data_IF_912227884358
#
_entry.id   IF_912227884358
#
_cell.length_a   1.000
_cell.length_b   1.000
_cell.length_c   1.000
_cell.angle_alpha   90.00
_cell.angle_beta   90.00
_cell.angle_gamma   90.00
#
_symmetry.space_group_name_H-M   'P 1'
#
loop_
_entity.id
_entity.type
_entity.pdbx_description
1 polymer ?
#
# COMPACT_ATOMS: atom_id res chain seq x y z
N UNK A 1 27.18 -25.92 -15.81
CA UNK A 1 27.09 -24.70 -15.12
C UNK A 1 27.88 -23.55 -15.53
N UNK A 2 26.91 -22.32 -16.68
CA UNK A 2 26.98 -21.45 -17.36
C UNK A 2 27.77 -19.97 -16.46
N UNK A 3 28.70 -20.00 -16.55
CA UNK A 3 29.64 -18.66 -16.13
C UNK A 3 28.63 -18.04 -16.88
N UNK A 4 27.68 -16.53 -15.78
CA UNK A 4 26.70 -15.96 -16.29
C UNK A 4 27.75 -14.44 -16.83
N UNK A 5 27.47 -14.28 -18.12
CA UNK A 5 28.07 -12.95 -18.72
C UNK A 5 27.86 -11.45 -17.81
N UNK A 6 29.07 -10.87 -17.91
CA UNK A 6 28.53 -9.42 -17.32
C UNK A 6 27.01 -8.86 -17.85
N UNK A 7 26.62 -8.31 -15.97
CA UNK A 7 25.37 -7.67 -15.65
C UNK A 7 25.31 -6.07 -16.74
N UNK A 8 24.60 -6.34 -17.86
CA UNK A 8 24.96 -5.07 -18.69
C UNK A 8 23.54 -4.14 -18.16
N UNK A 9 23.54 -2.97 -17.38
CA UNK A 9 22.52 -2.54 -17.07
C UNK A 9 21.35 -2.16 -17.81
N UNK A 10 21.97 -1.27 -18.89
CA UNK A 10 20.90 -1.21 -20.40
C UNK A 10 20.34 -2.33 -20.93
N UNK A 11 20.73 -3.50 -20.80
CA UNK A 11 20.07 -5.04 -21.35
C UNK A 11 18.89 -5.63 -20.41
N UNK A 12 17.62 -5.52 -20.69
CA UNK A 12 17.48 -6.39 -19.64
C UNK A 12 17.43 -8.11 -19.24
N UNK A 13 17.65 -8.24 -19.94
CA UNK A 13 18.15 -10.02 -20.19
C UNK A 13 19.04 -10.51 -19.33
N UNK A 14 19.91 -9.17 -18.80
CA UNK A 14 21.72 -9.26 -18.06
C UNK A 14 21.24 -9.01 -16.81
N UNK A 15 19.95 -8.33 -16.39
CA UNK A 15 19.72 -8.26 -14.66
C UNK A 15 19.64 -9.66 -13.86
N UNK A 16 20.00 -9.21 -13.18
CA UNK A 16 19.51 -10.13 -11.79
C UNK A 16 18.03 -10.55 -11.58
N UNK A 17 18.09 -11.78 -11.59
CA UNK A 17 16.54 -12.27 -11.28
C UNK A 17 15.49 -11.50 -10.43
N UNK A 18 16.30 -10.69 -9.19
CA UNK A 18 15.50 -10.44 -8.55
C UNK A 18 14.81 -8.99 -8.76
N UNK A 19 15.82 -7.94 -10.03
CA UNK A 19 15.05 -7.02 -10.75
C UNK A 19 13.65 -7.31 -11.13
N UNK A 20 13.52 -8.49 -11.91
CA UNK A 20 12.69 -9.04 -12.14
C UNK A 20 11.57 -9.49 -11.11
N UNK A 21 11.70 -9.88 -10.05
CA UNK A 21 11.30 -10.39 -9.49
C UNK A 21 10.26 -8.76 -8.71
N UNK A 22 11.13 -7.57 -8.24
CA UNK A 22 10.89 -6.31 -7.84
C UNK A 22 9.82 -5.90 -9.03
N UNK A 23 10.29 -5.90 -10.18
CA UNK A 23 9.48 -5.69 -11.14
C UNK A 23 8.25 -5.64 -11.74
N UNK A 24 7.83 -7.63 -10.99
CA UNK A 24 6.92 -8.32 -11.50
C UNK A 24 5.98 -7.68 -10.33
N UNK A 25 6.24 -7.92 -9.03
CA UNK A 25 5.60 -7.47 -8.33
C UNK A 25 4.98 -5.93 -8.08
N UNK A 26 5.87 -4.99 -8.64
CA UNK A 26 5.03 -3.83 -8.87
C UNK A 26 4.61 -3.67 -10.02
N UNK A 27 4.25 -4.18 -11.06
CA UNK A 27 3.66 -4.69 -11.93
C UNK A 27 2.16 -5.68 -11.41
N UNK A 28 2.69 -6.64 -10.85
CA UNK A 28 1.45 -7.61 -10.40
C UNK A 28 -0.11 -6.55 -9.55
N UNK A 29 1.11 -5.14 -8.70
CA UNK A 29 0.38 -5.25 -7.70
C UNK A 29 0.40 -3.42 -8.56
N UNK A 30 0.02 -2.91 -9.33
CA UNK A 30 -0.05 -1.82 -9.79
C UNK A 30 -1.50 -2.01 -11.19
N UNK A 31 -1.54 -3.69 -11.24
CA UNK A 31 -2.32 -4.00 -12.57
C UNK A 31 -4.05 -4.16 -12.29
N UNK A 32 -3.89 -4.59 -11.08
CA UNK A 32 -5.17 -4.83 -10.89
C UNK A 32 -5.88 -3.52 -10.53
N UNK A 33 -5.11 -2.86 -9.86
CA UNK A 33 -5.80 -1.25 -9.62
C UNK A 33 -5.94 -0.11 -10.60
N UNK A 34 -4.54 -0.43 -11.50
CA UNK A 34 -4.45 0.54 -12.82
C UNK A 34 -6.40 -0.18 -13.91
N UNK A 35 -6.27 -1.70 -13.79
CA UNK A 35 -7.46 -2.27 -14.25
C UNK A 35 -8.22 -1.34 -13.80
N UNK A 36 -8.76 -1.86 -12.70
CA UNK A 36 -10.12 -1.14 -12.48
C UNK A 36 -10.15 0.25 -12.30
N UNK A 37 -9.09 1.07 -12.49
CA UNK A 37 -8.83 2.95 -12.45
C UNK A 37 -9.25 3.16 -13.58
N UNK A 38 -8.95 2.16 -14.40
CA UNK A 38 -9.63 2.50 -16.72
C UNK A 38 -11.12 2.02 -16.17
N UNK A 39 -11.33 0.92 -15.80
CA UNK A 39 -12.36 -0.35 -16.08
C UNK A 39 -13.66 2.09 -15.40
N UNK A 40 -13.32 2.42 -14.35
CA UNK A 40 -14.11 3.36 -13.92
C UNK A 40 -13.70 4.38 -14.64
N UNK A 41 -13.15 4.65 -14.66
CA UNK A 41 -12.78 6.29 -15.93
C UNK A 41 -13.69 6.68 -17.32
N UNK A 42 -13.76 4.78 -17.85
CA UNK A 42 -14.60 4.84 -19.12
C UNK A 42 -15.96 4.99 -18.48
N UNK A 43 -16.65 4.60 -16.98
CA UNK A 43 -17.93 5.06 -16.29
C UNK A 43 -18.01 6.39 -15.83
N UNK A 44 -16.98 7.13 -16.17
CA UNK A 44 -17.69 8.51 -15.60
C UNK A 44 -18.19 9.39 -16.62
N UNK A 45 -17.44 8.92 -18.21
CA UNK A 45 -18.48 9.37 -19.13
C UNK A 45 -19.86 8.94 -19.66
N UNK A 46 -20.32 8.04 -18.93
CA UNK A 46 -21.20 7.48 -19.33
C UNK A 46 -22.71 8.48 -18.40
N UNK A 47 -23.74 8.18 -19.52
CA UNK A 47 -25.02 9.47 -19.08
C UNK A 47 -25.46 8.50 -17.91
N UNK A 48 -26.99 9.49 -17.00
CA UNK A 48 -27.03 9.31 -15.22
C UNK A 48 -28.50 8.92 -15.63
N UNK A 49 -28.58 8.14 -14.63
CA UNK A 49 -29.93 7.49 -14.58
C UNK A 49 -30.61 7.61 -12.92
N UNK A 50 -31.37 7.55 -12.49
CA UNK A 50 -32.11 7.43 -11.37
C UNK A 50 -32.11 6.07 -11.27
N UNK A 51 -31.83 5.54 -10.10
CA UNK A 51 -31.80 4.35 -9.77
C UNK A 51 -32.26 4.34 -8.01
N UNK A 52 -32.12 2.76 -7.53
CA UNK A 52 -32.02 2.87 -6.26
C UNK A 52 -31.39 1.25 -5.97
N UNK A 53 -31.16 1.28 -4.76
CA UNK A 53 -30.30 0.72 -3.97
C UNK A 53 -31.71 -0.76 -3.70
N UNK A 54 -32.08 -2.02 -4.12
CA UNK A 54 -32.35 -2.89 -4.13
C UNK A 54 -32.23 -3.77 -3.06
N UNK A 55 -30.85 -4.20 -2.84
CA UNK A 55 -30.38 -5.06 -1.41
C UNK A 55 -29.07 -4.63 -1.00
N UNK A 56 -28.45 -4.58 0.16
CA UNK A 56 -27.35 -4.32 0.32
C UNK A 56 -26.53 -5.81 1.37
N UNK A 57 -25.78 -6.20 1.14
CA UNK A 57 -25.53 -7.47 2.22
C UNK A 57 -23.79 -7.87 1.74
N UNK A 58 -23.38 -8.29 2.93
CA UNK A 58 -22.01 -8.34 3.49
C UNK A 58 -21.94 -10.05 3.20
N UNK A 59 -20.74 -10.40 2.47
CA UNK A 59 -20.37 -11.53 2.27
C UNK A 59 -19.18 -12.32 2.24
N UNK A 60 -19.04 -13.15 3.41
CA UNK A 60 -17.67 -13.96 3.78
C UNK A 60 -17.18 -14.40 2.36
N UNK A 61 -16.22 -13.66 1.86
CA UNK A 61 -15.83 -15.11 0.29
C UNK A 61 -15.23 -16.03 1.29
N UNK A 62 -15.74 -17.32 0.38
CA UNK A 62 -15.18 -18.54 1.23
C UNK A 62 -13.80 -18.40 0.71
N UNK A 63 -13.25 -19.75 1.94
CA UNK A 63 -12.02 -19.74 2.32
C UNK A 63 -11.14 -20.19 1.01
N UNK A 64 -10.43 -18.96 0.35
CA UNK A 64 -9.18 -19.74 -0.70
C UNK A 64 -8.41 -19.58 -0.32
N UNK A 65 -7.29 -20.51 -0.52
CA UNK A 65 -5.87 -20.50 -0.92
C UNK A 65 -5.15 -19.15 -1.29
N UNK A 66 -6.06 -18.69 -2.21
CA UNK A 66 -5.13 -17.22 -2.16
C UNK A 66 -5.85 -15.98 -1.69
N UNK A 67 -6.94 -15.71 -1.28
CA UNK A 67 -7.77 -14.74 -1.06
C UNK A 67 -7.34 -14.40 0.57
N UNK A 68 -7.16 -13.32 1.03
CA UNK A 68 -6.32 -13.39 2.63
C UNK A 68 -8.00 -13.15 3.13
N UNK A 69 -7.56 -14.58 4.45
CA UNK A 69 -8.75 -14.75 5.33
C UNK A 69 -9.23 -13.41 6.38
N UNK A 70 -9.95 -12.30 6.13
CA UNK A 70 -10.28 -11.56 6.96
C UNK A 70 -10.88 -10.37 6.35
N UNK A 71 -11.12 -10.19 5.03
CA UNK A 71 -11.96 -9.41 4.30
C UNK A 71 -13.69 -9.94 4.29
N UNK A 72 -14.42 -8.99 4.24
CA UNK A 72 -16.08 -8.99 4.09
C UNK A 72 -16.28 -8.36 2.74
N UNK A 73 -17.20 -9.14 2.12
CA UNK A 73 -17.27 -8.08 0.59
C UNK A 73 -18.63 -7.63 0.63
N UNK A 74 -18.85 -6.28 0.48
CA UNK A 74 -20.37 -5.51 0.90
C UNK A 74 -20.79 -5.46 -0.19
N UNK A 75 -21.99 -6.23 -1.00
CA UNK A 75 -22.36 -6.12 -2.00
C UNK A 75 -23.37 -5.12 -2.25
N UNK A 76 -23.68 -4.26 -2.58
CA UNK A 76 -25.53 -3.55 -3.21
C UNK A 76 -25.89 -3.38 -4.50
N UNK A 77 -27.12 -4.47 -4.56
CA UNK A 77 -27.80 -4.78 -5.29
C UNK A 77 -28.20 -3.50 -5.91
N UNK A 78 -28.69 -2.89 -6.62
CA UNK A 78 -29.15 -1.76 -7.35
C UNK A 78 -29.74 -1.85 -8.50
N UNK A 79 -31.17 -1.47 -8.94
CA UNK A 79 -32.13 -1.32 -10.06
C UNK A 79 -31.88 0.18 -10.79
N UNK A 80 -32.08 0.11 -12.15
CA UNK A 80 -32.63 1.49 -12.62
C UNK A 80 -33.62 1.29 -13.77
N UNK A 81 -34.21 2.55 -14.16
CA UNK A 81 -34.55 1.95 -15.09
C UNK A 81 -34.49 3.21 -16.61
N UNK A 82 -34.69 2.57 -17.80
CA UNK A 82 -34.25 3.08 -18.92
C UNK A 82 -35.30 2.93 -20.71
N UNK A 83 -35.60 4.03 -20.80
CA UNK A 83 -37.10 3.95 -21.78
C UNK A 83 -37.80 2.59 -21.44
N UNK A 84 -38.34 3.16 -19.81
CA UNK A 84 -39.70 2.24 -19.79
C UNK A 84 -39.05 0.62 -19.54
N UNK A 85 -37.50 -0.23 -19.78
CA UNK A 85 -36.89 -1.00 -19.52
C UNK A 85 -36.52 -1.02 -18.10
N UNK A 86 -36.43 -1.73 -17.24
CA UNK A 86 -35.94 -1.99 -15.90
C UNK A 86 -34.81 -2.78 -16.20
N UNK A 87 -33.48 -2.45 -15.50
CA UNK A 87 -32.15 -2.65 -15.74
C UNK A 87 -31.62 -3.20 -14.43
N UNK A 88 -30.76 -3.94 -13.52
CA UNK A 88 -29.96 -4.20 -12.55
C UNK A 88 -28.55 -4.16 -12.71
N UNK A 89 -27.61 -4.19 -11.68
CA UNK A 89 -26.56 -3.99 -11.72
C UNK A 89 -26.05 -4.00 -10.30
N UNK A 90 -24.52 -4.87 -10.36
CA UNK A 90 -24.08 -4.79 -8.50
C UNK A 90 -23.02 -4.18 -8.34
N UNK A 91 -22.65 -3.76 -7.02
CA UNK A 91 -21.63 -2.85 -7.04
C UNK A 91 -20.76 -3.52 -5.59
N UNK A 92 -19.64 -3.65 -5.63
CA UNK A 92 -18.63 -4.57 -4.43
C UNK A 92 -17.40 -3.66 -3.90
N UNK A 93 -17.97 -3.60 -2.39
CA UNK A 93 -16.60 -2.88 -1.94
C UNK A 93 -16.20 -4.08 -0.71
N UNK A 94 -14.53 -4.08 -1.13
CA UNK A 94 -13.90 -4.74 -0.44
C UNK A 94 -13.50 -3.99 0.93
N UNK A 95 -14.06 -4.61 2.49
CA UNK A 95 -14.22 -4.01 3.57
C UNK A 95 -13.16 -5.28 4.73
N UNK A 96 -12.09 -4.80 5.47
CA UNK A 96 -11.71 -5.95 6.14
C UNK A 96 -11.84 -5.85 7.70
N UNK A 97 -13.03 -5.51 8.06
CA UNK A 97 -13.69 -5.70 9.41
C UNK A 97 -15.41 -5.91 9.40
N UNK A 98 -15.69 -6.71 9.92
CA UNK A 98 -17.08 -6.63 10.05
C UNK A 98 -18.27 -5.52 9.89
N UNK A 99 -17.61 -5.05 11.27
CA UNK A 99 -18.10 -3.85 11.99
C UNK A 99 -17.98 -2.54 10.90
N UNK A 100 -17.33 -2.66 10.46
CA UNK A 100 -17.45 -1.29 9.22
C UNK A 100 -17.97 -1.96 7.97
N UNK A 101 -18.09 -3.29 8.02
CA UNK A 101 -18.98 -3.45 6.58
C UNK A 101 -20.58 -3.25 6.95
N UNK A 102 -21.14 -3.60 8.88
CA UNK A 102 -22.41 -3.59 8.76
C UNK A 102 -22.30 -1.81 8.65
N UNK A 103 -21.44 -1.21 9.14
CA UNK A 103 -21.69 0.08 9.22
C UNK A 103 -21.80 0.88 7.60
N UNK A 104 -20.73 0.21 7.25
CA UNK A 104 -21.38 0.55 5.04
C UNK A 104 -22.69 0.19 4.47
N UNK A 105 -23.33 -1.28 4.76
CA UNK A 105 -24.41 -1.45 4.57
C UNK A 105 -25.75 -0.38 5.16
N UNK A 106 -25.27 0.03 6.47
CA UNK A 106 -26.31 1.03 7.17
C UNK A 106 -27.24 1.98 5.88
N UNK A 107 -28.67 1.12 6.52
CA UNK A 107 -29.73 2.74 5.80
C UNK A 107 -29.23 2.74 4.65
N UNK A 108 -28.73 1.70 3.52
CA UNK A 108 -29.04 1.62 2.12
C UNK A 108 -29.65 1.35 1.25
N UNK A 109 -30.59 0.38 2.18
CA UNK A 109 -31.27 -0.77 1.29
C UNK A 109 -32.54 0.78 1.21
N UNK A 110 -33.04 0.69 -0.23
CA UNK A 110 -34.20 1.35 -0.73
C UNK A 110 -33.47 2.66 -0.88
N UNK A 111 -32.62 3.28 -0.81
CA UNK A 111 -32.10 4.62 -1.21
C UNK A 111 -31.88 4.85 -2.46
N UNK A 112 -32.48 6.18 -2.76
CA UNK A 112 -31.91 6.78 -4.35
C UNK A 112 -31.12 6.99 -4.82
N UNK A 113 -30.03 6.64 -5.97
CA UNK A 113 -28.96 6.31 -5.79
C UNK A 113 -28.59 6.74 -7.87
N UNK A 114 -27.43 7.78 -8.20
CA UNK A 114 -27.07 7.89 -9.15
C UNK A 114 -26.70 6.72 -9.79
N UNK A 115 -26.74 6.79 -11.32
CA UNK A 115 -26.22 5.37 -11.99
C UNK A 115 -26.04 5.58 -13.19
N UNK A 116 -24.48 4.95 -13.66
CA UNK A 116 -23.60 5.36 -14.90
C UNK A 116 -24.73 3.95 -15.45
N UNK A 117 -25.02 4.58 -17.52
CA UNK A 117 -25.13 3.33 -17.96
C UNK A 117 -24.36 3.29 -18.83
N UNK A 118 -24.00 2.05 -19.99
CA UNK A 118 -23.32 2.11 -20.79
C UNK A 118 -24.61 2.81 -22.07
N UNK A 119 -24.84 3.53 -22.85
CA UNK A 119 -25.89 4.11 -23.33
C UNK A 119 -26.15 2.94 -24.99
N UNK A 120 -24.71 2.24 -25.50
CA UNK A 120 -24.63 1.44 -26.31
C UNK A 120 -24.99 -0.03 -25.95
N UNK A 121 -25.15 -0.41 -25.15
CA UNK A 121 -25.28 -1.79 -24.41
C UNK A 121 -25.80 -0.88 -22.34
N UNK A 122 -27.28 -0.98 -22.34
CA UNK A 122 -27.67 -0.66 -21.10
C UNK A 122 -27.85 -1.55 -19.71
N UNK A 123 -27.86 -3.16 -20.37
CA UNK A 123 -27.43 -3.77 -19.70
C UNK A 123 -25.67 -3.64 -18.47
N UNK A 124 -24.91 -2.71 -19.27
CA UNK A 124 -24.20 -2.68 -18.26
C UNK A 124 -23.93 -1.21 -17.94
N UNK A 125 -24.15 -1.24 -16.63
CA UNK A 125 -23.97 -0.14 -15.36
C UNK A 125 -23.08 0.02 -14.43
N UNK A 126 -22.86 1.06 -13.64
CA UNK A 126 -21.51 1.21 -13.00
C UNK A 126 -22.34 1.74 -11.68
N UNK A 127 -22.17 1.57 -10.35
CA UNK A 127 -22.03 2.67 -9.44
C UNK A 127 -20.63 3.13 -9.43
N UNK A 128 -20.62 4.76 -9.43
CA UNK A 128 -19.17 5.14 -8.99
C UNK A 128 -19.13 5.33 -7.95
N UNK A 129 -17.80 5.36 -7.01
CA UNK A 129 -17.44 5.70 -5.62
C UNK A 129 -17.66 7.01 -5.04
N UNK A 130 -17.89 8.25 -6.23
CA UNK A 130 -18.26 9.54 -5.30
C UNK A 130 -19.77 9.36 -5.37
N UNK A 131 -20.36 8.30 -6.28
CA UNK A 131 -21.84 9.03 -5.99
C UNK A 131 -22.64 7.45 -4.62
N UNK A 132 -21.58 6.78 -4.36
CA UNK A 132 -21.68 6.33 -3.35
C UNK A 132 -21.47 6.86 -1.83
N UNK A 133 -20.03 7.81 -1.95
CA UNK A 133 -19.75 8.57 -0.75
C UNK A 133 -20.70 9.95 -0.66
N UNK A 134 -21.14 10.01 -1.39
CA UNK A 134 -22.27 11.22 -1.56
C UNK A 134 -23.14 11.02 -0.87
N UNK A 135 -23.48 9.98 -1.03
CA UNK A 135 -24.97 8.96 -0.30
C UNK A 135 -24.31 8.66 1.15
N UNK A 136 -23.50 8.00 1.45
CA UNK A 136 -22.73 8.22 2.59
C UNK A 136 -22.60 9.33 3.51
N UNK A 137 -21.97 10.54 2.98
CA UNK A 137 -22.15 12.02 4.06
C UNK A 137 -23.34 12.57 3.82
N UNK A 138 -24.74 11.90 3.20
CA UNK A 138 -25.53 12.26 3.52
C UNK A 138 -26.56 11.52 4.76
N UNK A 139 -25.51 10.87 5.61
CA UNK A 139 -26.23 9.48 6.32
C UNK A 139 -26.02 10.70 8.06
N UNK A 140 -27.64 10.00 8.89
CA UNK A 140 -27.00 10.36 10.07
C UNK A 140 -25.57 9.34 10.88
N UNK A 141 -24.72 10.56 11.17
CA UNK A 141 -23.40 9.90 11.66
C UNK A 141 -23.77 8.87 13.02
N UNK A 142 -23.01 8.00 13.77
CA UNK A 142 -22.80 6.98 14.61
C UNK A 142 -22.85 7.71 15.67
N UNK A 143 -23.36 7.89 16.74
CA UNK A 143 -23.20 8.13 17.77
C UNK A 143 -22.35 7.69 18.86
N UNK A 144 -21.24 8.94 19.12
CA UNK A 144 -19.35 8.44 19.28
C UNK A 144 -19.03 6.92 20.46
N UNK A 145 -20.24 7.19 21.31
CA UNK A 145 -20.40 5.92 22.37
C UNK A 145 -20.50 4.49 21.79
N UNK A 146 -20.84 4.75 20.26
CA UNK A 146 -20.58 3.34 19.76
C UNK A 146 -20.02 2.56 18.98
N UNK A 147 -19.08 3.54 18.91
CA UNK A 147 -17.82 3.09 18.18
C UNK A 147 -17.03 2.27 19.06
N UNK A 148 -16.43 0.90 18.18
CA UNK A 148 -15.76 0.39 19.23
C UNK A 148 -14.15 0.99 19.15
N UNK A 149 -13.46 0.39 20.83
CA UNK A 149 -12.20 0.69 20.71
C UNK A 149 -10.99 0.32 19.48
N UNK A 150 -9.92 1.08 19.28
CA UNK A 150 -9.10 0.95 18.08
C UNK A 150 -8.31 -0.29 18.73
N UNK A 151 -8.37 -1.01 17.24
CA UNK A 151 -7.86 -2.55 18.09
C UNK A 151 -6.03 -2.37 18.14
N UNK A 152 -6.13 -3.39 19.76
CA UNK A 152 -4.67 -3.27 20.52
C UNK A 152 -4.40 -3.96 19.65
N UNK A 153 -2.82 -4.01 19.51
CA UNK A 153 -1.69 -5.45 18.76
C UNK A 153 -1.49 -5.88 20.08
N UNK A 154 -1.61 -7.41 19.50
CA UNK A 154 -1.46 -8.66 20.02
C UNK A 154 0.20 -8.56 20.83
N UNK A 155 0.15 -8.74 22.17
CA UNK A 155 1.37 -8.59 23.40
C UNK A 155 2.29 -9.32 22.58
N UNK A 156 1.96 -10.08 21.66
CA UNK A 156 3.47 -10.94 21.67
C UNK A 156 3.89 -10.23 20.64
N UNK A 157 3.83 -9.47 19.40
CA UNK A 157 4.10 -8.51 18.86
C UNK A 157 4.69 -7.45 19.13
N UNK A 158 3.73 -6.51 20.09
CA UNK A 158 4.07 -5.55 21.64
C UNK A 158 5.55 -6.06 21.56
N UNK A 159 6.13 -7.16 22.42
CA UNK A 159 7.39 -7.21 22.67
C UNK A 159 8.55 -7.63 21.75
N UNK A 160 8.63 -7.82 20.89
CA UNK A 160 9.32 -7.63 19.60
C UNK A 160 9.35 -6.46 18.88
N UNK A 161 8.63 -5.31 18.96
CA UNK A 161 8.71 -3.82 18.51
C UNK A 161 10.03 -3.24 18.21
N UNK A 162 10.66 -3.27 20.00
CA UNK A 162 11.76 -2.68 20.49
C UNK A 162 13.46 -3.32 19.58
N UNK A 163 13.34 -4.47 19.20
CA UNK A 163 13.62 -5.30 18.52
C UNK A 163 14.04 -4.75 17.22
N UNK A 164 12.70 -4.98 16.38
CA UNK A 164 12.79 -4.05 15.28
C UNK A 164 12.85 -3.23 14.69
N UNK A 165 12.63 -2.08 15.87
CA UNK A 165 13.19 -0.59 15.99
C UNK A 165 14.69 -0.34 15.80
N UNK A 166 15.74 -1.07 16.91
CA UNK A 166 16.72 -1.16 16.98
C UNK A 166 17.26 -1.36 15.79
N UNK A 167 17.02 -3.01 14.90
CA UNK A 167 17.26 -3.14 13.76
C UNK A 167 17.53 -2.15 12.43
N UNK A 168 16.25 -1.04 12.73
CA UNK A 168 16.37 -0.20 11.70
C UNK A 168 16.56 0.82 11.72
N UNK A 169 16.69 1.27 12.80
CA UNK A 169 17.82 2.44 13.45
C UNK A 169 18.89 1.79 12.68
N UNK A 170 19.90 0.79 13.19
CA UNK A 170 21.29 0.24 12.89
C UNK A 170 21.14 0.50 11.20
N UNK A 171 20.29 -0.35 10.68
CA UNK A 171 20.00 -0.88 9.14
C UNK A 171 20.16 1.21 8.37
N UNK A 172 19.30 2.33 9.09
CA UNK A 172 19.06 3.49 8.32
C UNK A 172 20.45 4.02 8.49
N UNK A 173 21.50 4.04 9.84
CA UNK A 173 22.49 4.83 9.90
C UNK A 173 23.85 4.15 9.17
N UNK A 174 23.94 2.46 8.99
CA UNK A 174 24.81 1.92 8.02
C UNK A 174 24.36 2.30 6.52
N UNK A 175 22.89 2.42 6.12
CA UNK A 175 22.55 2.64 4.64
C UNK A 175 22.96 3.82 4.16
N UNK A 176 22.71 4.68 5.39
CA UNK A 176 23.44 6.20 5.13
C UNK A 176 25.06 6.55 4.96
N UNK A 177 25.96 5.66 5.81
CA UNK A 177 27.31 5.61 5.75
C UNK A 177 28.01 5.79 4.74
N UNK A 178 27.10 3.80 3.95
CA UNK A 178 27.59 3.64 2.69
C UNK A 178 26.82 4.57 1.19
N UNK A 179 25.76 5.08 1.80
CA UNK A 179 25.43 6.07 0.40
C UNK A 179 26.07 7.58 0.48
N UNK A 180 26.80 8.15 1.69
CA UNK A 180 28.07 8.41 1.70
C UNK A 180 29.25 8.32 0.83
N UNK A 181 29.33 7.29 1.36
CA UNK A 181 30.61 7.05 0.62
C UNK A 181 30.73 6.96 -0.95
N UNK A 182 29.62 6.15 -1.46
CA UNK A 182 29.40 6.10 -2.62
C UNK A 182 28.83 7.49 -3.60
N UNK A 183 28.40 8.33 -2.46
CA UNK A 183 28.23 9.67 -3.40
C UNK A 183 29.50 10.46 -3.77
N UNK A 184 30.35 10.06 -2.93
CA UNK A 184 32.14 10.61 -2.90
C UNK A 184 32.98 9.84 -4.27
N UNK A 185 32.34 8.79 -4.84
CA UNK A 185 32.96 7.82 -5.68
C UNK A 185 33.64 7.04 -4.37
N UNK A 186 33.62 6.61 -3.59
CA UNK A 186 34.46 5.54 -2.92
C UNK A 186 33.28 4.25 -1.98
N UNK A 187 33.90 3.52 -2.18
CA UNK A 187 33.30 2.10 -1.61
C UNK A 187 33.85 2.20 -0.07
N UNK A 188 32.80 2.09 1.00
CA UNK A 188 33.59 2.39 2.16
C UNK A 188 33.15 0.66 3.17
N UNK A 189 32.62 -0.50 2.37
CA UNK A 189 32.25 -1.77 3.08
C UNK A 189 32.28 -2.88 1.72
N UNK A 190 32.55 -4.09 2.00
CA UNK A 190 32.73 -5.04 1.08
C UNK A 190 31.48 -5.37 0.99
N UNK A 191 31.46 -6.62 -0.45
CA UNK A 191 30.51 -7.22 -0.94
C UNK A 191 29.61 -7.79 -0.57
N UNK A 192 30.01 -8.53 1.20
CA UNK A 192 28.85 -9.51 1.50
C UNK A 192 27.69 -8.42 2.65
N UNK A 193 28.57 -6.88 2.57
CA UNK A 193 27.91 -6.06 3.51
C UNK A 193 26.65 -5.36 2.37
N UNK A 194 27.04 -5.33 1.09
CA UNK A 194 25.72 -5.12 0.11
C UNK A 194 24.25 -6.07 0.14
N UNK A 195 24.66 -7.54 0.30
CA UNK A 195 23.43 -8.43 0.62
C UNK A 195 22.80 -7.85 2.48
N UNK A 196 23.74 -8.35 3.03
CA UNK A 196 23.15 -7.74 4.29
C UNK A 196 22.21 -6.63 5.05
N UNK A 197 22.51 -5.44 3.98
CA UNK A 197 21.85 -4.26 4.34
C UNK A 197 20.46 -4.83 3.17
N UNK A 198 20.65 -5.05 1.71
CA UNK A 198 19.43 -5.58 1.37
C UNK A 198 18.34 -6.71 1.97
N UNK A 199 19.30 -7.86 2.44
CA UNK A 199 18.68 -9.14 3.06
C UNK A 199 17.36 -8.32 4.59
N UNK A 200 18.55 -7.43 5.13
CA UNK A 200 18.36 -6.64 6.33
C UNK A 200 16.96 -6.08 6.04
N UNK A 201 16.45 -5.75 5.65
CA UNK A 201 15.31 -4.62 4.99
C UNK A 201 14.18 -5.11 4.86
N UNK A 202 14.48 -6.87 4.48
CA UNK A 202 12.99 -7.70 4.44
C UNK A 202 12.91 -7.78 5.95
N UNK A 203 13.70 -8.00 6.82
CA UNK A 203 13.73 -8.28 8.39
C UNK A 203 12.90 -7.14 8.94
N UNK A 204 12.97 -6.08 8.54
CA UNK A 204 12.38 -5.31 9.87
C UNK A 204 11.18 -4.62 8.53
N UNK A 205 11.02 -4.60 7.29
CA UNK A 205 9.96 -4.25 6.53
C UNK A 205 8.66 -4.95 6.70
N UNK A 206 8.72 -6.67 6.88
CA UNK A 206 7.40 -7.36 6.90
C UNK A 206 7.48 -7.30 8.14
N UNK A 207 7.34 -7.05 9.41
CA UNK A 207 6.96 -6.69 10.45
C UNK A 207 6.60 -5.06 10.60
N UNK A 208 6.78 -4.26 10.03
CA UNK A 208 6.57 -2.95 9.48
C UNK A 208 5.04 -2.66 8.56
N UNK A 209 5.09 -3.46 7.72
CA UNK A 209 4.03 -4.10 6.92
C UNK A 209 2.93 -4.80 7.71
N UNK A 210 3.21 -5.71 8.50
CA UNK A 210 1.94 -6.45 9.56
C UNK A 210 1.44 -4.99 10.24
N UNK A 211 2.31 -4.37 10.58
CA UNK A 211 1.89 -3.12 12.14
C UNK A 211 0.76 -2.38 11.40
N UNK A 212 1.64 -1.64 10.47
CA UNK A 212 0.99 -0.96 9.37
C UNK A 212 -0.53 -1.29 9.22
N UNK A 213 -0.35 -2.57 8.56
CA UNK A 213 -1.94 -3.14 7.77
C UNK A 213 -2.49 -3.13 8.73
N UNK A 214 -2.45 -3.52 9.99
CA UNK A 214 -2.87 -3.11 11.39
C UNK A 214 -3.68 -2.29 12.08
N UNK A 215 -2.39 -1.07 12.02
CA UNK A 215 -2.85 0.21 12.48
C UNK A 215 -3.99 0.92 11.75
N UNK A 216 -3.80 0.63 10.19
CA UNK A 216 -4.85 1.50 9.14
C UNK A 216 -5.90 1.08 9.21
N UNK A 217 -6.08 -0.01 9.01
CA UNK A 217 -7.64 -0.90 9.05
C UNK A 217 -7.96 -0.52 7.16
N UNK A 218 -8.96 0.16 7.07
CA UNK A 218 -9.77 0.61 5.90
C UNK A 218 -9.18 1.74 5.66
N UNK A 219 -8.48 2.69 6.47
CA UNK A 219 -8.02 3.92 6.15
C UNK A 219 -7.84 4.27 4.84
N UNK A 220 -8.77 5.31 4.15
CA UNK A 220 -8.42 6.34 2.60
C UNK A 220 -6.65 5.56 2.23
N UNK A 221 -6.36 5.31 1.17
CA UNK A 221 -5.22 5.23 0.82
C UNK A 221 -4.64 6.81 0.95
N UNK A 222 -5.21 8.33 0.78
CA UNK A 222 -4.66 9.57 1.09
C UNK A 222 -4.43 9.56 2.33
N UNK A 223 -5.27 9.21 3.33
CA UNK A 223 -4.46 9.39 4.85
C UNK A 223 -3.33 8.12 5.55
N UNK A 224 -3.33 7.04 4.51
CA UNK A 224 -2.45 5.89 5.10
C UNK A 224 -1.48 6.24 5.84
N UNK A 225 -0.63 7.19 5.30
CA UNK A 225 0.96 7.56 6.01
C UNK A 225 0.35 8.54 7.19
N UNK A 226 -0.43 9.38 7.08
CA UNK A 226 -1.14 9.76 8.38
C UNK A 226 -1.39 8.88 9.83
N UNK A 227 -2.02 8.09 8.86
CA UNK A 227 -2.45 7.31 10.25
C UNK A 227 -1.31 6.28 11.09
N UNK A 228 -0.80 5.47 9.70
CA UNK A 228 0.38 5.22 10.10
C UNK A 228 1.29 5.84 11.44
N UNK A 229 2.02 7.09 10.83
CA UNK A 229 2.56 7.81 11.39
C UNK A 229 2.06 9.29 12.37
N UNK A 230 0.56 8.48 12.96
CA UNK A 230 0.10 9.55 14.19
C UNK A 230 0.65 9.97 15.06
N UNK A 231 1.26 8.95 15.08
CA UNK A 231 2.46 8.64 17.26
C UNK A 231 3.72 9.00 16.85
N UNK A 232 3.93 8.83 15.84
CA UNK A 232 5.44 9.22 15.22
C UNK A 232 5.69 11.34 15.48
N UNK A 233 6.74 11.45 15.96
CA UNK A 233 7.32 13.08 15.88
C UNK A 233 7.23 13.43 14.55
N UNK A 234 7.26 14.92 14.86
CA UNK A 234 7.40 15.11 13.31
C UNK A 234 8.83 15.11 12.29
N UNK A 235 9.62 15.30 13.50
CA UNK A 235 10.95 15.03 12.09
C UNK A 235 11.19 13.52 11.84
N UNK A 236 10.56 12.79 12.35
CA UNK A 236 10.19 11.11 11.68
C UNK A 236 9.72 11.54 10.92
N UNK A 237 8.61 12.27 10.58
CA UNK A 237 8.20 12.31 9.21
C UNK A 237 8.57 12.98 7.82
N UNK A 238 9.09 13.58 8.66
CA UNK A 238 9.58 14.55 7.56
C UNK A 238 11.00 13.68 7.44
N UNK A 239 11.89 13.12 8.37
CA UNK A 239 12.58 12.29 7.65
C UNK A 239 12.25 11.13 6.44
N UNK A 240 11.22 10.39 6.71
CA UNK A 240 11.04 9.57 5.67
C UNK A 240 10.15 10.37 4.49
N UNK A 241 9.92 11.26 4.52
CA UNK A 241 9.45 12.16 3.27
C UNK A 241 10.85 12.50 2.44
N UNK A 242 12.05 12.79 3.46
CA UNK A 242 12.96 13.75 3.02
C UNK A 242 13.24 11.89 2.26
N UNK A 243 13.78 11.18 3.22
CA UNK A 243 14.74 9.83 2.25
C UNK A 243 13.80 9.03 1.09
N UNK A 244 12.44 9.16 1.56
CA UNK A 244 11.86 9.16 0.36
C UNK A 244 11.77 9.42 -1.08
N UNK A 245 11.50 10.88 -1.26
CA UNK A 245 11.30 12.00 -1.95
C UNK A 245 12.83 11.08 -2.97
N UNK A 246 14.09 11.60 -1.72
CA UNK A 246 15.19 11.65 -2.44
C UNK A 246 15.82 10.05 -2.43
N UNK A 247 15.29 9.27 -2.60
CA UNK A 247 15.54 7.34 -3.10
C UNK A 247 14.58 7.48 -4.17
N UNK A 248 13.75 8.19 -4.84
CA UNK A 248 13.18 8.16 -5.74
C UNK A 248 14.28 8.93 -7.14
N UNK A 249 14.50 10.41 -6.90
CA UNK A 249 15.33 11.03 -7.56
C UNK A 249 16.71 10.34 -7.74
N UNK A 250 17.48 9.64 -6.66
CA UNK A 250 18.19 8.74 -6.63
C UNK A 250 18.30 7.70 -7.66
N UNK A 251 17.20 7.05 -7.16
CA UNK A 251 16.77 6.01 -8.49
C UNK A 251 16.80 6.02 -10.32
N UNK A 252 16.21 8.19 -10.40
CA UNK A 252 16.05 8.16 -11.42
C UNK A 252 17.55 8.33 -12.22
N UNK A 253 18.12 9.23 -11.34
CA UNK A 253 19.64 9.34 -11.47
C UNK A 253 20.71 7.82 -11.94
N UNK A 254 20.21 6.74 -11.23
CA UNK A 254 20.75 5.54 -11.10
C UNK A 254 20.02 4.95 -12.24
N UNK A 255 19.06 5.36 -13.28
CA UNK A 255 18.54 4.80 -14.00
C UNK A 255 19.36 5.04 -15.32
N UNK A 256 19.36 6.70 -15.53
CA UNK A 256 20.58 7.63 -16.61
C UNK A 256 21.73 7.30 -16.55
N UNK A 257 22.17 7.08 -15.35
CA UNK A 257 23.73 6.82 -15.47
C UNK A 257 24.20 5.27 -14.81
N UNK A 258 23.64 4.20 -15.03
CA UNK A 258 23.44 3.19 -14.84
C UNK A 258 24.90 2.40 -15.90
N UNK A 259 26.30 2.24 -15.04
CA UNK A 259 27.45 1.71 -15.84
C UNK A 259 27.52 0.53 -16.84
N UNK A 260 27.59 0.39 -18.25
CA UNK A 260 27.15 -0.57 -18.81
C UNK A 260 28.20 -1.57 -18.52
N UNK A 261 28.24 -2.85 -17.67
CA UNK A 261 28.80 -4.04 -18.29
C UNK A 261 30.13 -4.52 -17.72
N UNK A 262 30.57 -3.42 -16.74
CA UNK A 262 31.65 -3.82 -15.97
C UNK A 262 31.63 -5.55 -15.59
N UNK A 263 32.26 -6.17 -15.72
CA UNK A 263 32.52 -7.38 -15.35
C UNK A 263 33.57 -7.49 -13.96
N UNK A 264 32.74 -6.99 -12.81
CA UNK A 264 33.27 -7.31 -11.37
C UNK A 264 32.48 -8.46 -10.98
N UNK A 265 32.91 -8.71 -9.57
CA UNK A 265 32.13 -10.01 -8.46
C UNK A 265 31.48 -8.42 -7.85
N UNK A 266 32.52 -7.39 -7.86
CA UNK A 266 31.64 -6.25 -6.73
C UNK A 266 31.12 -4.75 -7.53
N UNK A 267 29.92 -5.13 -6.74
CA UNK A 267 29.21 -3.66 -7.43
C UNK A 267 30.14 -2.11 -7.61
N UNK A 268 29.92 -1.65 -8.45
CA UNK A 268 30.59 0.06 -8.64
C UNK A 268 29.93 0.71 -7.53
N UNK A 269 30.82 1.80 -7.40
CA UNK A 269 30.35 2.76 -6.51
C UNK A 269 28.87 3.37 -6.76
N UNK A 270 28.56 3.46 -8.18
CA UNK A 270 27.20 3.62 -8.47
C UNK A 270 26.05 2.89 -8.33
N UNK A 271 26.16 1.56 -8.30
CA UNK A 271 25.09 0.73 -8.18
C UNK A 271 25.29 0.98 -6.44
N UNK A 272 26.25 0.62 -5.62
CA UNK A 272 26.10 0.69 -4.01
C UNK A 272 25.27 2.70 -4.16
N UNK A 273 25.64 3.82 -4.73
CA UNK A 273 24.83 4.69 -4.63
C UNK A 273 22.90 4.47 -4.67
N UNK A 274 23.11 3.54 -5.98
CA UNK A 274 21.98 3.55 -6.47
C UNK A 274 20.45 2.76 -5.14
N UNK A 275 21.58 1.57 -5.16
CA UNK A 275 20.58 0.56 -3.82
C UNK A 275 20.46 1.30 -2.49
N UNK A 276 21.65 2.07 -1.90
CA UNK A 276 22.12 2.89 -0.23
C UNK A 276 20.56 3.53 -0.27
N UNK A 277 20.39 4.35 -1.54
CA UNK A 277 19.01 6.00 -1.28
C UNK A 277 17.71 4.96 -0.95
N UNK A 278 17.70 3.70 -1.32
CA UNK A 278 16.48 2.63 -1.12
C UNK A 278 16.44 2.23 -0.05
N UNK A 279 17.65 1.53 0.24
CA UNK A 279 17.54 1.06 1.80
C UNK A 279 17.16 2.45 2.65
N UNK A 280 18.11 3.15 2.50
CA UNK A 280 17.07 4.54 3.87
C UNK A 280 15.63 4.75 3.71
N UNK A 281 15.11 4.76 2.18
CA UNK A 281 13.87 4.95 2.45
C UNK A 281 13.43 4.32 3.22
N UNK A 282 13.30 2.20 3.01
CA UNK A 282 12.84 1.69 3.51
C UNK A 282 12.81 1.30 4.82
N UNK A 283 14.16 1.46 5.80
CA UNK A 283 15.18 1.57 6.72
C UNK A 283 13.87 2.69 7.56
N UNK A 284 13.92 4.27 6.92
CA UNK A 284 13.69 5.12 7.87
C UNK A 284 12.23 5.17 7.67
N UNK A 285 11.32 4.34 6.83
CA UNK A 285 9.97 4.08 7.01
C UNK A 285 9.64 2.72 8.02
N UNK A 286 10.10 2.39 7.94
CA UNK A 286 10.06 0.71 8.86
C UNK A 286 10.51 1.33 10.49
N UNK A 287 11.19 1.76 10.49
CA UNK A 287 11.56 2.53 11.62
C UNK A 287 10.48 3.99 12.46
N UNK A 288 9.76 4.15 11.22
CA UNK A 288 8.69 5.53 11.89
C UNK A 288 7.46 4.98 12.11
N UNK A 289 7.02 3.44 11.22
CA UNK A 289 6.00 2.55 11.42
C UNK A 289 6.17 1.80 13.17
N UNK A 290 7.22 1.45 13.00
CA UNK A 290 7.69 0.36 14.33
C UNK A 290 7.28 1.80 15.63
N UNK A 291 7.91 2.92 15.46
CA UNK A 291 8.20 3.50 16.34
C UNK A 291 6.88 4.15 16.80
N UNK A 292 5.69 4.64 15.61
CA UNK A 292 4.28 5.05 16.03
C UNK A 292 3.72 3.76 16.77
N UNK A 293 3.72 2.38 16.52
CA UNK A 293 3.08 1.46 17.30
C UNK A 293 3.64 1.14 18.36
N UNK A 294 4.88 1.37 19.04
CA UNK A 294 5.18 0.89 20.55
C UNK A 294 4.76 1.96 21.28
N UNK A 295 4.41 3.39 20.35
CA UNK A 295 3.77 4.53 21.62
C UNK A 295 2.56 4.08 21.57
N UNK A 296 1.76 3.61 20.49
CA UNK A 296 0.39 3.29 20.69
C UNK A 296 0.03 2.08 21.69
N UNK A 297 0.80 1.32 22.42
CA UNK A 297 1.36 0.03 23.24
C UNK A 297 1.36 0.28 24.72
N UNK A 298 2.18 1.63 24.82
CA UNK A 298 2.32 2.30 26.14
C UNK A 298 1.25 1.78 27.21
N UNK A 299 0.86 1.42 28.10
CA UNK A 299 0.40 1.87 29.38
C UNK A 299 -0.20 3.25 29.10
N UNK A 300 -1.79 3.52 29.25
CA UNK A 300 -1.87 5.10 29.49
C UNK A 300 -1.25 5.47 31.34
N UNK A 301 -0.26 5.90 31.31
CA UNK A 301 -0.03 6.24 33.01
C UNK A 301 -1.26 7.44 33.20
N UNK A 302 -1.86 6.74 34.30
CA UNK A 302 -3.12 7.61 34.72
C UNK A 302 -2.12 8.41 35.78
N UNK A 303 -1.34 9.63 35.35
CA UNK A 303 -1.16 10.43 36.67
C UNK A 303 -1.54 11.86 36.47
#
# INVERSE_FOLDING_TARGET
MKIAGPIVWSSPSTWPWMVYAWAAFALIGAAKPAWHWLQRGRGESWPLADGRIDSAQISKPGFSLTVKSGHYLAELLYSYSFAGVSYSGRYTRDIPAAEEADEFIRDLQGKAIAVHYNPEKPSRSALLERDVELLLQSRTPVPLASLPPPRSIPSSISSLLPIFIALSVVGLVLSLWVHLGAVMGKRVAPESFFWILHMGVFVVWLPAVLVAQRLVGTTNRKDFWKVVLRNSPDWMRYMVYAFGGYAVVNFLLFMVNAPNGENGTNPPATVWRGFSGHWMAFYSAALAILYSASRSSAPIDHS
#
